data_IF_438867421513
#
_entry.id   IF_438867421513
#
_cell.length_a   1.000
_cell.length_b   1.000
_cell.length_c   1.000
_cell.angle_alpha   90.00
_cell.angle_beta   90.00
_cell.angle_gamma   90.00
#
_symmetry.space_group_name_H-M   'P 1'
#
loop_
_entity.id
_entity.type
_entity.pdbx_description
1 polymer ?
#
# COMPACT_ATOMS: atom_id res chain seq x y z
N UNK A 1 -19.71 22.59 -12.87
CA UNK A 1 -20.19 23.72 -13.87
C UNK A 1 -19.22 24.30 -14.21
N UNK A 2 -18.41 24.68 -15.16
CA UNK A 2 -17.27 26.10 -15.24
C UNK A 2 -16.87 25.78 -16.92
N UNK A 3 -17.80 26.95 -17.65
CA UNK A 3 -16.81 26.27 -19.02
C UNK A 3 -15.52 26.38 -19.39
N UNK A 4 -14.89 25.55 -20.47
CA UNK A 4 -13.82 25.57 -21.27
C UNK A 4 -13.53 27.04 -22.02
N UNK A 5 -12.90 27.98 -21.71
CA UNK A 5 -12.36 29.52 -21.68
C UNK A 5 -11.06 29.13 -23.34
N UNK A 6 -12.45 29.42 -24.14
CA UNK A 6 -11.78 29.40 -25.72
C UNK A 6 -10.60 30.59 -26.07
N UNK A 7 -9.83 29.41 -26.00
CA UNK A 7 -8.21 30.43 -26.16
C UNK A 7 -8.07 30.34 -27.65
N UNK A 8 -8.05 31.83 -28.20
CA UNK A 8 -7.56 31.90 -29.67
C UNK A 8 -6.54 31.46 -29.81
N UNK A 9 -6.55 30.45 -30.80
CA UNK A 9 -5.82 30.14 -31.31
C UNK A 9 -5.35 30.58 -32.86
N UNK A 10 -5.08 31.85 -32.90
CA UNK A 10 -3.96 33.15 -33.75
C UNK A 10 -2.76 32.53 -34.11
N UNK A 11 -2.82 31.25 -35.58
CA UNK A 11 -1.42 30.98 -35.96
C UNK A 11 -0.34 31.89 -35.83
N UNK A 12 1.24 31.62 -34.85
CA UNK A 12 2.17 32.34 -34.84
C UNK A 12 3.09 31.76 -36.04
N UNK A 13 2.87 33.06 -37.18
CA UNK A 13 3.87 32.79 -38.68
C UNK A 13 3.56 33.65 -39.82
N UNK A 14 1.70 34.31 -39.40
CA UNK A 14 1.95 35.27 -40.62
C UNK A 14 2.67 36.35 -40.81
N UNK A 15 2.89 36.93 -39.47
CA UNK A 15 3.58 37.74 -39.88
C UNK A 15 4.79 38.20 -40.14
N UNK A 16 5.30 36.83 -39.67
CA UNK A 16 6.66 36.74 -40.54
C UNK A 16 6.96 36.53 -41.53
N UNK A 17 5.87 35.86 -42.28
CA UNK A 17 6.05 35.37 -43.54
C UNK A 17 5.43 36.59 -44.38
N UNK A 18 4.72 37.52 -44.44
CA UNK A 18 4.01 38.85 -45.03
C UNK A 18 5.59 39.89 -45.02
N UNK A 19 6.19 40.12 -43.87
CA UNK A 19 7.64 40.89 -43.65
C UNK A 19 8.33 40.12 -44.46
N UNK A 20 8.73 38.79 -44.82
CA UNK A 20 9.88 38.34 -45.77
C UNK A 20 9.18 38.36 -47.59
N UNK A 21 8.36 38.23 -47.70
CA UNK A 21 7.47 38.84 -48.81
C UNK A 21 7.76 39.86 -49.44
N UNK A 22 7.08 41.09 -48.10
CA UNK A 22 7.55 42.56 -48.49
C UNK A 22 8.96 43.18 -48.69
N UNK A 23 9.73 42.37 -47.99
CA UNK A 23 11.77 42.67 -48.28
C UNK A 23 11.68 41.96 -49.53
N UNK A 24 11.31 40.98 -49.72
CA UNK A 24 11.49 40.51 -51.12
C UNK A 24 11.08 40.85 -52.35
N UNK A 25 9.27 41.61 -51.91
CA UNK A 25 8.84 42.05 -53.19
C UNK A 25 9.80 43.65 -53.60
N UNK A 26 10.15 44.51 -52.37
CA UNK A 26 10.90 45.50 -52.42
C UNK A 26 12.18 45.43 -52.85
N UNK A 27 12.98 44.65 -52.37
CA UNK A 27 14.02 44.33 -52.94
C UNK A 27 14.20 44.10 -54.60
N UNK A 28 13.08 43.27 -54.92
CA UNK A 28 13.09 42.88 -56.66
C UNK A 28 12.55 44.29 -56.98
N UNK A 29 11.34 45.10 -56.74
CA UNK A 29 11.19 46.15 -57.51
C UNK A 29 12.41 47.30 -57.51
N UNK A 30 12.84 47.44 -56.27
CA UNK A 30 13.99 48.54 -56.60
C UNK A 30 15.20 48.03 -57.22
N UNK A 31 15.06 46.75 -57.39
CA UNK A 31 16.04 46.14 -58.76
C UNK A 31 16.05 46.17 -59.68
N UNK A 32 14.77 45.89 -60.14
CA UNK A 32 14.30 46.07 -61.82
C UNK A 32 14.30 47.53 -61.78
N UNK A 33 13.80 48.58 -60.90
CA UNK A 33 13.97 50.28 -61.23
C UNK A 33 15.44 50.75 -61.75
N UNK A 34 16.22 50.57 -60.35
CA UNK A 34 17.70 50.57 -60.66
C UNK A 34 18.42 50.23 -61.66
N UNK A 35 18.13 49.40 -62.12
CA UNK A 35 18.73 48.39 -63.46
C UNK A 35 18.17 49.13 -64.80
N UNK A 36 16.85 49.18 -65.09
CA UNK A 36 17.23 49.57 -65.78
C UNK A 36 17.19 51.19 -66.26
N UNK A 37 17.39 51.94 -65.43
CA UNK A 37 17.55 53.30 -64.90
C UNK A 37 19.19 53.04 -65.46
N UNK A 38 19.62 52.26 -65.16
CA UNK A 38 21.66 52.22 -64.88
C UNK A 38 22.04 51.81 -66.27
N UNK A 39 21.49 50.95 -67.33
CA UNK A 39 21.17 50.40 -68.52
C UNK A 39 20.97 51.68 -69.94
N UNK A 40 19.95 52.27 -69.62
CA UNK A 40 20.08 53.19 -70.24
C UNK A 40 20.55 54.74 -70.05
N UNK A 41 21.34 54.94 -68.82
CA UNK A 41 21.78 56.00 -68.44
C UNK A 41 23.30 56.29 -68.52
N UNK A 42 23.92 55.19 -69.16
CA UNK A 42 25.53 54.80 -69.40
C UNK A 42 25.70 54.40 -70.85
N UNK A 43 24.76 53.63 -71.27
CA UNK A 43 25.30 53.25 -72.37
C UNK A 43 24.82 53.32 -73.88
N UNK A 44 25.30 54.25 -74.70
CA UNK A 44 24.67 54.67 -75.94
C UNK A 44 24.49 53.78 -77.07
N UNK A 45 24.95 52.44 -76.78
CA UNK A 45 25.60 51.61 -78.04
C UNK A 45 24.39 50.37 -78.11
N UNK A 46 23.36 49.97 -79.18
CA UNK A 46 22.52 49.03 -78.77
C UNK A 46 23.04 47.88 -79.05
N UNK A 47 24.35 47.33 -78.93
CA UNK A 47 25.03 45.97 -78.95
C UNK A 47 25.63 45.39 -77.62
N UNK A 48 25.98 46.90 -76.94
CA UNK A 48 26.05 46.73 -75.32
C UNK A 48 24.87 46.63 -74.61
N UNK A 49 23.83 46.93 -74.84
CA UNK A 49 22.40 46.53 -74.21
C UNK A 49 21.81 45.35 -74.26
N UNK A 50 21.91 44.72 -75.00
CA UNK A 50 21.60 43.19 -74.69
C UNK A 50 22.26 42.45 -73.84
N UNK A 51 23.91 42.32 -73.82
CA UNK A 51 24.55 42.01 -73.29
C UNK A 51 24.44 42.30 -71.38
N UNK A 52 24.30 43.57 -71.38
CA UNK A 52 23.71 43.95 -70.02
C UNK A 52 22.47 43.83 -69.12
N UNK A 53 21.66 43.39 -70.24
CA UNK A 53 20.22 42.89 -69.95
C UNK A 53 20.14 40.92 -69.54
N UNK A 54 20.99 40.56 -70.33
CA UNK A 54 20.99 39.45 -69.60
C UNK A 54 21.55 39.36 -68.40
N UNK A 55 22.64 40.28 -68.33
CA UNK A 55 23.92 39.68 -67.17
C UNK A 55 23.21 40.12 -65.78
N UNK A 56 21.92 41.52 -65.92
CA UNK A 56 21.23 42.02 -65.30
C UNK A 56 20.32 41.07 -64.64
N UNK A 57 19.91 39.97 -65.46
CA UNK A 57 19.10 38.40 -64.77
C UNK A 57 19.53 37.82 -64.25
N UNK A 58 20.71 37.33 -64.52
CA UNK A 58 22.23 36.47 -63.93
C UNK A 58 21.95 36.83 -62.67
N UNK A 59 22.61 38.40 -62.72
CA UNK A 59 22.75 38.61 -61.43
C UNK A 59 21.55 38.70 -60.16
N UNK A 60 20.53 38.99 -60.85
CA UNK A 60 18.98 39.04 -59.87
C UNK A 60 18.52 37.98 -59.25
N UNK A 61 18.91 36.56 -59.90
CA UNK A 61 18.21 34.85 -59.92
C UNK A 61 19.84 34.70 -59.07
N UNK A 62 20.61 35.22 -59.46
CA UNK A 62 21.87 34.97 -58.03
C UNK A 62 21.50 35.85 -56.90
N UNK A 63 21.38 36.55 -56.98
CA UNK A 63 21.35 37.13 -55.33
C UNK A 63 19.84 37.10 -54.72
N UNK A 64 18.63 36.60 -55.26
CA UNK A 64 17.74 36.22 -54.73
C UNK A 64 17.39 34.87 -54.60
N UNK A 65 18.21 34.03 -54.79
CA UNK A 65 18.65 32.38 -54.75
C UNK A 65 19.04 32.52 -53.40
N UNK A 66 20.41 33.75 -53.35
CA UNK A 66 21.44 33.05 -51.97
C UNK A 66 20.37 34.01 -50.98
N UNK A 67 19.84 35.25 -50.89
CA UNK A 67 19.01 35.71 -49.88
C UNK A 67 18.06 34.47 -49.42
N UNK A 68 17.01 33.85 -50.58
CA UNK A 68 16.46 32.72 -50.19
C UNK A 68 16.76 31.74 -49.96
N UNK A 69 18.01 31.17 -50.12
CA UNK A 69 18.37 29.99 -49.50
C UNK A 69 19.52 30.63 -48.14
N UNK A 70 19.50 31.34 -47.41
CA UNK A 70 20.39 32.07 -46.18
C UNK A 70 19.03 32.39 -45.63
N UNK A 71 17.62 32.93 -46.00
CA UNK A 71 16.63 32.68 -45.08
C UNK A 71 16.10 31.51 -44.89
N UNK A 72 15.52 30.68 -45.15
CA UNK A 72 15.54 29.06 -45.37
C UNK A 72 16.73 28.59 -44.04
N UNK A 73 17.65 28.73 -44.51
CA UNK A 73 18.76 28.49 -43.20
C UNK A 73 18.55 28.77 -41.74
N UNK A 74 18.03 30.31 -41.80
CA UNK A 74 18.37 30.52 -40.73
C UNK A 74 17.09 30.14 -40.21
N UNK A 75 15.74 30.19 -40.90
CA UNK A 75 14.43 29.84 -39.93
C UNK A 75 14.62 28.22 -39.89
N UNK A 76 14.95 27.29 -40.21
CA UNK A 76 15.46 26.43 -39.96
C UNK A 76 16.11 25.69 -38.76
N UNK A 77 17.35 26.75 -38.98
CA UNK A 77 18.21 26.67 -37.54
C UNK A 77 17.02 27.41 -36.12
N UNK A 78 16.70 28.30 -36.15
CA UNK A 78 16.19 28.45 -35.23
C UNK A 78 14.46 27.65 -34.46
N UNK A 79 13.74 26.85 -35.42
CA UNK A 79 12.94 26.14 -35.44
C UNK A 79 13.83 24.71 -34.61
N UNK A 80 14.76 24.13 -34.89
CA UNK A 80 15.46 23.23 -34.65
C UNK A 80 15.85 23.69 -32.93
N UNK A 81 16.72 24.92 -33.11
CA UNK A 81 17.12 25.04 -31.52
C UNK A 81 16.21 25.52 -30.60
N UNK A 82 14.74 25.83 -31.04
CA UNK A 82 13.20 25.32 -30.30
C UNK A 82 13.25 24.43 -29.89
N UNK A 83 13.46 23.60 -30.65
CA UNK A 83 13.10 21.72 -30.21
C UNK A 83 13.84 21.63 -29.38
N UNK A 84 15.08 21.57 -29.58
CA UNK A 84 16.15 21.38 -28.89
C UNK A 84 15.95 21.51 -27.23
N UNK A 85 15.99 22.56 -27.18
CA UNK A 85 15.53 23.66 -25.86
C UNK A 85 14.41 23.27 -24.90
N UNK A 86 13.35 22.85 -26.13
CA UNK A 86 11.81 22.22 -25.37
C UNK A 86 12.19 20.91 -24.62
N UNK A 87 13.10 20.09 -25.41
CA UNK A 87 13.26 18.62 -25.73
C UNK A 87 14.29 18.79 -23.81
N UNK A 88 15.00 19.27 -23.69
CA UNK A 88 15.90 19.17 -22.99
C UNK A 88 15.18 19.76 -21.74
N UNK A 89 14.82 20.89 -21.44
CA UNK A 89 13.63 21.00 -20.43
C UNK A 89 12.89 20.48 -20.11
N UNK A 90 11.90 19.32 -20.86
CA UNK A 90 11.39 18.35 -20.66
C UNK A 90 12.08 17.39 -20.01
N UNK A 91 13.05 16.89 -20.50
CA UNK A 91 13.97 15.83 -20.04
C UNK A 91 14.41 16.08 -18.38
N UNK A 92 14.90 17.42 -17.97
CA UNK A 92 15.07 17.69 -16.53
C UNK A 92 14.22 17.60 -16.05
N UNK A 93 12.64 18.39 -16.40
CA UNK A 93 11.71 17.92 -15.63
C UNK A 93 11.11 16.43 -15.45
N UNK A 94 11.45 15.75 -16.43
CA UNK A 94 10.97 14.47 -16.17
C UNK A 94 12.15 13.47 -14.78
N UNK A 95 13.10 13.89 -15.23
CA UNK A 95 14.82 13.39 -14.45
C UNK A 95 14.34 14.33 -12.87
N UNK A 96 13.73 15.50 -12.63
CA UNK A 96 13.45 16.18 -11.71
C UNK A 96 12.51 15.27 -11.28
N UNK A 97 11.16 14.35 -11.70
CA UNK A 97 9.76 14.23 -10.92
C UNK A 97 10.46 12.60 -10.65
N UNK A 98 11.30 12.11 -11.46
CA UNK A 98 11.66 10.86 -11.69
C UNK A 98 12.51 10.61 -9.54
N UNK A 99 13.52 11.08 -9.66
CA UNK A 99 14.21 11.68 -8.34
C UNK A 99 13.26 12.24 -6.95
N UNK A 100 12.31 12.69 -7.73
CA UNK A 100 11.12 13.56 -6.67
C UNK A 100 10.45 11.95 -5.95
N UNK A 101 9.83 11.14 -7.12
CA UNK A 101 9.39 9.95 -6.70
C UNK A 101 10.55 8.74 -6.10
N UNK A 102 11.67 8.27 -6.21
CA UNK A 102 12.66 8.03 -5.95
C UNK A 102 12.70 8.08 -4.10
N UNK A 103 13.11 9.40 -3.77
CA UNK A 103 13.10 10.24 -2.46
C UNK A 103 12.01 9.64 -1.55
N UNK A 104 10.89 10.18 -2.33
CA UNK A 104 9.51 9.90 -1.71
C UNK A 104 9.42 8.19 -1.19
N UNK A 105 9.53 7.28 -2.15
CA UNK A 105 9.71 5.92 -2.13
C UNK A 105 10.73 5.43 -0.84
N UNK A 106 11.87 5.76 -1.40
CA UNK A 106 12.82 5.15 -0.38
C UNK A 106 12.50 5.78 1.29
N UNK A 107 11.53 6.90 1.36
CA UNK A 107 11.36 7.71 2.83
C UNK A 107 9.92 6.51 3.02
N UNK A 108 9.49 5.86 2.45
CA UNK A 108 8.13 5.38 3.02
C UNK A 108 8.71 3.87 3.33
N UNK A 109 9.07 3.35 2.05
CA UNK A 109 10.42 2.10 2.47
C UNK A 109 10.99 1.98 4.21
N UNK A 110 11.64 3.35 4.29
CA UNK A 110 12.11 3.56 5.88
C UNK A 110 10.94 3.45 6.55
N UNK A 111 10.37 4.10 6.39
CA UNK A 111 9.23 4.55 7.79
C UNK A 111 8.53 2.93 7.52
N UNK A 112 8.37 2.24 7.06
CA UNK A 112 7.66 1.00 6.66
C UNK A 112 8.64 -0.23 7.50
N UNK A 113 9.65 -0.11 7.26
CA UNK A 113 10.61 -1.11 7.87
C UNK A 113 10.84 -0.68 9.35
N UNK A 114 10.92 0.95 9.72
CA UNK A 114 10.85 1.24 11.07
C UNK A 114 9.70 0.77 12.11
N UNK A 115 8.91 0.90 11.55
CA UNK A 115 7.11 0.49 12.27
C UNK A 115 7.03 -1.36 12.26
N UNK A 116 7.16 -1.35 11.39
CA UNK A 116 7.80 -3.01 10.99
C UNK A 116 8.30 -3.90 12.36
N UNK A 117 9.69 -3.01 12.39
CA UNK A 117 10.77 -3.34 13.26
C UNK A 117 9.84 -3.25 14.75
N UNK A 118 9.24 -1.88 14.60
CA UNK A 118 8.22 -1.57 16.45
C UNK A 118 7.43 -2.12 16.39
N UNK A 119 7.50 -3.03 15.45
CA UNK A 119 5.60 -3.79 15.81
C UNK A 119 6.25 -5.14 16.16
N UNK A 120 6.77 -5.70 15.29
CA UNK A 120 7.84 -7.45 15.87
C UNK A 120 8.24 -6.87 17.26
N UNK A 121 8.97 -5.79 17.53
CA UNK A 121 9.38 -6.05 18.85
C UNK A 121 8.78 -5.65 20.16
N UNK A 122 7.47 -4.81 19.82
CA UNK A 122 6.22 -4.94 20.87
C UNK A 122 5.27 -6.11 20.37
N UNK A 123 5.48 -6.93 19.66
CA UNK A 123 4.58 -8.18 19.62
C UNK A 123 5.42 -9.14 20.18
N UNK A 124 7.21 -9.66 19.96
CA UNK A 124 7.55 -10.47 20.81
C UNK A 124 7.49 -10.17 22.50
N UNK A 125 7.79 -8.89 23.04
CA UNK A 125 7.49 -8.53 24.63
C UNK A 125 6.35 -9.03 24.77
N UNK A 126 4.86 -8.57 24.07
CA UNK A 126 3.34 -9.49 24.34
C UNK A 126 3.54 -10.75 24.76
N UNK A 127 4.08 -11.69 23.37
CA UNK A 127 4.41 -12.76 23.13
C UNK A 127 5.12 -13.45 24.96
N UNK A 128 6.39 -13.30 25.18
CA UNK A 128 7.29 -13.13 25.98
C UNK A 128 6.84 -13.02 27.72
N UNK A 129 5.46 -11.93 27.55
CA UNK A 129 4.93 -11.83 28.94
C UNK A 129 3.83 -12.68 29.02
N UNK A 130 2.52 -13.00 28.13
CA UNK A 130 2.35 -14.16 28.01
C UNK A 130 2.36 -15.48 28.28
N UNK A 131 3.95 -15.62 27.69
CA UNK A 131 4.38 -17.32 28.09
C UNK A 131 4.50 -17.49 29.76
N UNK A 132 5.13 -15.90 30.23
CA UNK A 132 5.84 -16.39 31.38
C UNK A 132 4.37 -15.94 32.25
N UNK A 133 3.55 -15.61 32.31
CA UNK A 133 2.00 -15.44 33.08
C UNK A 133 1.66 -16.92 32.87
N UNK A 134 1.38 -17.42 31.80
CA UNK A 134 1.14 -18.83 31.50
C UNK A 134 2.36 -19.80 32.74
N UNK A 135 3.38 -20.02 32.33
CA UNK A 135 4.22 -20.77 32.98
C UNK A 135 4.30 -20.31 34.88
N UNK A 136 3.99 -19.45 35.26
CA UNK A 136 4.37 -18.88 36.40
C UNK A 136 2.69 -19.38 37.28
N UNK A 137 1.44 -19.29 36.28
CA UNK A 137 -0.15 -19.28 36.78
C UNK A 137 -0.04 -21.31 36.94
N UNK A 138 0.82 -21.82 35.67
CA UNK A 138 0.72 -23.42 36.06
C UNK A 138 1.64 -23.67 37.14
N UNK A 139 2.36 -22.89 37.28
CA UNK A 139 3.62 -23.62 39.00
C UNK A 139 2.60 -23.16 40.01
N UNK A 140 2.23 -22.22 40.11
CA UNK A 140 0.63 -21.96 41.50
C UNK A 140 -0.20 -22.63 41.41
N UNK A 141 -0.71 -23.13 40.22
CA UNK A 141 -1.84 -24.28 40.18
C UNK A 141 -0.94 -25.62 41.04
N UNK A 142 -0.11 -25.97 40.73
CA UNK A 142 0.36 -27.16 41.51
C UNK A 142 0.64 -26.74 42.59
N UNK A 143 1.44 -25.83 42.93
CA UNK A 143 1.45 -25.51 44.51
C UNK A 143 0.30 -25.23 45.40
N UNK A 144 -0.85 -24.60 44.52
CA UNK A 144 -2.25 -24.68 45.38
C UNK A 144 -2.99 -25.94 45.34
N UNK A 145 -3.05 -27.06 44.54
CA UNK A 145 -3.47 -28.00 44.55
C UNK A 145 -3.38 -28.98 45.81
N UNK A 146 -1.63 -29.17 45.67
CA UNK A 146 -1.54 -29.77 46.67
C UNK A 146 -1.75 -29.69 48.05
N UNK A 147 -2.18 -28.64 48.78
CA UNK A 147 -2.72 -27.98 50.55
C UNK A 147 -4.17 -28.62 50.07
N UNK A 148 -4.79 -27.87 48.77
CA UNK A 148 -6.02 -27.67 48.60
C UNK A 148 -7.11 -29.16 48.83
N UNK A 149 -5.93 -30.49 48.21
CA UNK A 149 -6.08 -32.15 48.29
C UNK A 149 -6.02 -32.40 49.51
N UNK A 150 -5.30 -31.89 50.61
CA UNK A 150 -4.79 -32.19 51.58
C UNK A 150 -5.52 -31.65 52.38
N UNK A 151 -6.23 -30.86 52.13
CA UNK A 151 -7.60 -30.16 53.22
C UNK A 151 -8.59 -31.13 52.63
N UNK A 152 -9.08 -31.59 51.65
CA UNK A 152 -10.25 -32.28 51.29
C UNK A 152 -10.10 -33.59 52.04
N UNK A 153 -9.04 -34.42 51.96
CA UNK A 153 -8.31 -35.39 52.22
C UNK A 153 -8.78 -35.73 54.08
N UNK A 154 -8.17 -34.86 54.70
CA UNK A 154 -8.83 -34.46 56.02
C UNK A 154 -9.64 -34.27 56.49
N UNK A 155 -10.67 -33.20 55.59
CA UNK A 155 -12.10 -33.33 55.67
C UNK A 155 -12.57 -34.98 55.57
N UNK A 156 -12.19 -35.54 54.39
CA UNK A 156 -12.68 -37.43 54.49
C UNK A 156 -12.36 -38.06 55.40
N UNK A 157 -11.07 -37.65 56.18
CA UNK A 157 -10.38 -38.60 57.39
C UNK A 157 -11.31 -38.24 58.72
N UNK A 158 -11.68 -36.91 59.13
CA UNK A 158 -12.22 -36.75 59.52
C UNK A 158 -13.79 -36.79 59.62
N UNK A 159 -14.46 -37.79 58.54
CA UNK A 159 -15.68 -38.49 58.44
C UNK A 159 -15.45 -39.07 58.84
N UNK A 160 -15.65 -39.68 60.78
CA UNK A 160 -15.99 -40.38 61.58
C UNK A 160 -17.50 -40.83 62.12
N UNK A 161 -17.69 -42.17 62.61
CA UNK A 161 -18.74 -42.37 62.48
C UNK A 161 -19.01 -41.85 64.36
N UNK A 162 -20.55 -40.85 64.46
CA UNK A 162 -20.75 -40.53 65.63
C UNK A 162 -20.46 -38.68 65.40
N UNK A 163 -20.01 -38.21 64.26
CA UNK A 163 -20.79 -36.75 64.12
C UNK A 163 -21.62 -36.26 63.99
N UNK A 164 -22.06 -35.10 65.00
CA UNK A 164 -22.93 -34.40 64.88
C UNK A 164 -23.99 -33.64 63.53
N UNK A 165 -24.97 -33.45 63.58
CA UNK A 165 -25.49 -33.32 62.44
C UNK A 165 -24.93 -31.65 61.49
N UNK A 166 -24.36 -31.22 62.50
CA UNK A 166 -23.42 -29.76 62.23
C UNK A 166 -22.10 -29.94 61.74
N UNK A 167 -21.40 -30.19 62.24
CA UNK A 167 -19.85 -30.97 62.02
C UNK A 167 -20.17 -31.88 60.79
N UNK A 168 -20.89 -32.67 60.59
CA UNK A 168 -21.40 -33.21 59.11
C UNK A 168 -21.31 -32.00 58.02
N UNK A 169 -22.27 -31.60 58.35
CA UNK A 169 -22.84 -30.11 57.65
C UNK A 169 -21.73 -29.50 57.16
N UNK A 170 -20.71 -28.92 58.20
CA UNK A 170 -19.47 -28.20 58.10
C UNK A 170 -18.57 -28.74 57.08
N UNK A 171 -18.54 -30.07 57.25
CA UNK A 171 -17.31 -30.51 56.38
C UNK A 171 -17.67 -30.79 55.19
N UNK A 172 -19.37 -31.14 54.69
CA UNK A 172 -19.99 -31.21 53.51
C UNK A 172 -19.81 -29.54 52.44
N UNK A 173 -19.78 -28.55 53.77
CA UNK A 173 -19.61 -27.37 52.89
C UNK A 173 -17.90 -27.23 52.99
N UNK A 174 -16.98 -27.43 53.76
CA UNK A 174 -16.03 -27.37 53.42
C UNK A 174 -15.15 -28.16 52.02
N UNK A 175 -15.97 -29.45 51.77
CA UNK A 175 -15.49 -30.40 50.91
C UNK A 175 -16.04 -29.48 49.36
N UNK A 176 -16.97 -29.22 49.75
CA UNK A 176 -17.56 -28.23 48.23
C UNK A 176 -17.09 -26.90 47.94
N UNK A 177 -17.05 -26.36 49.10
CA UNK A 177 -15.93 -24.87 48.91
C UNK A 177 -14.23 -25.12 48.24
N UNK A 178 -13.89 -26.07 49.10
CA UNK A 178 -12.32 -26.88 48.21
C UNK A 178 -12.80 -27.15 46.93
N UNK A 179 -13.64 -27.86 46.18
CA UNK A 179 -13.60 -28.57 45.17
C UNK A 179 -14.17 -27.22 44.17
N UNK A 180 -15.33 -26.27 44.72
CA UNK A 180 -14.71 -25.25 43.47
C UNK A 180 -13.95 -24.38 43.29
N UNK A 181 -13.10 -23.84 44.60
CA UNK A 181 -12.09 -23.29 44.38
C UNK A 181 -11.25 -24.25 43.38
N UNK A 182 -10.74 -25.31 43.26
CA UNK A 182 -10.33 -26.31 42.57
C UNK A 182 -10.47 -26.06 41.04
N UNK A 183 -11.83 -26.22 40.69
CA UNK A 183 -12.26 -25.74 39.33
C UNK A 183 -12.10 -24.73 39.29
N UNK A 184 -11.94 -23.76 39.79
CA UNK A 184 -11.84 -22.41 39.55
C UNK A 184 -10.66 -22.04 39.05
N UNK A 185 -10.04 -22.54 39.76
CA UNK A 185 -8.30 -22.67 39.61
C UNK A 185 -7.82 -23.74 38.26
N UNK A 186 -8.23 -24.49 37.92
CA UNK A 186 -8.27 -25.41 36.55
C UNK A 186 -9.12 -24.38 35.11
N UNK A 187 -9.92 -23.70 35.63
CA UNK A 187 -10.48 -22.87 34.51
C UNK A 187 -9.68 -21.61 34.07
N UNK A 188 -8.96 -21.17 35.26
CA UNK A 188 -7.83 -19.67 34.99
C UNK A 188 -6.84 -20.46 34.03
N UNK A 189 -6.23 -21.88 34.66
CA UNK A 189 -4.95 -22.07 33.89
C UNK A 189 -5.77 -22.40 32.44
N UNK A 190 -6.86 -23.24 31.89
CA UNK A 190 -6.58 -23.60 31.06
C UNK A 190 -7.35 -22.21 29.91
N UNK A 191 -7.36 -21.39 30.52
CA UNK A 191 -7.56 -19.84 30.02
C UNK A 191 -6.28 -19.19 29.22
N UNK A 192 -5.22 -19.46 30.63
CA UNK A 192 -4.17 -18.86 30.47
C UNK A 192 -3.07 -19.58 29.17
N UNK A 193 -3.43 -21.18 29.01
CA UNK A 193 -2.79 -21.96 28.22
C UNK A 193 -2.94 -21.77 26.55
N UNK A 194 -4.19 -21.25 26.66
CA UNK A 194 -5.35 -20.62 25.47
C UNK A 194 -5.16 -19.39 24.86
N UNK A 195 -4.96 -18.32 25.86
CA UNK A 195 -4.54 -17.16 25.68
C UNK A 195 -2.76 -17.48 25.26
N UNK A 196 -1.75 -18.08 25.37
CA UNK A 196 -0.35 -18.93 25.42
C UNK A 196 -0.06 -19.46 23.88
N UNK A 197 -1.16 -19.43 23.12
CA UNK A 197 -0.98 -20.56 21.99
C UNK A 197 -0.92 -22.34 22.57
N UNK A 198 -0.80 -22.29 23.92
CA UNK A 198 -0.21 -23.94 24.00
C UNK A 198 -0.80 -24.90 24.07
N UNK A 199 -2.06 -25.09 24.62
CA UNK A 199 -2.83 -25.63 24.20
C UNK A 199 -2.84 -27.24 22.81
N UNK A 200 -1.95 -27.86 23.63
CA UNK A 200 -2.16 -29.17 22.45
C UNK A 200 -3.36 -29.68 22.34
N UNK A 201 -4.03 -30.23 21.42
CA UNK A 201 -5.38 -31.40 21.17
C UNK A 201 -4.69 -32.11 20.93
N UNK A 202 -4.97 -33.33 21.94
CA UNK A 202 -4.28 -34.78 21.45
C UNK A 202 -5.66 -35.17 20.63
N UNK A 203 -4.99 -35.99 19.37
CA UNK A 203 -6.13 -36.91 18.60
C UNK A 203 -6.16 -38.09 19.17
N UNK A 204 -7.20 -38.69 19.61
CA UNK A 204 -7.06 -39.86 19.89
C UNK A 204 -8.38 -41.07 19.94
N UNK A 205 -8.64 -42.19 19.57
CA UNK A 205 -9.58 -42.89 19.16
C UNK A 205 -10.78 -43.04 20.11
N UNK A 206 -11.57 -42.18 19.67
CA UNK A 206 -12.86 -41.67 21.10
C UNK A 206 -14.05 -42.27 21.01
N UNK A 207 -14.79 -43.07 22.08
CA UNK A 207 -15.63 -43.57 21.95
C UNK A 207 -17.07 -42.76 22.04
N UNK A 208 -17.64 -41.84 21.43
CA UNK A 208 -18.77 -40.97 21.42
C UNK A 208 -19.93 -40.87 22.84
N UNK A 209 -20.35 -42.30 22.24
CA UNK A 209 -21.32 -43.11 23.04
C UNK A 209 -20.73 -42.89 24.44
N UNK A 210 -19.83 -43.62 24.66
CA UNK A 210 -19.20 -43.73 26.47
C UNK A 210 -18.82 -42.20 26.75
N UNK A 211 -18.19 -41.28 26.04
CA UNK A 211 -18.25 -39.82 26.75
C UNK A 211 -19.27 -39.08 27.00
N UNK A 212 -20.46 -39.43 25.95
CA UNK A 212 -21.86 -38.54 26.60
C UNK A 212 -22.81 -39.59 27.37
N UNK A 213 -22.84 -40.44 27.48
CA UNK A 213 -23.20 -41.24 28.96
C UNK A 213 -22.24 -40.90 30.26
N UNK A 214 -20.93 -40.67 30.24
CA UNK A 214 -20.38 -40.32 31.41
C UNK A 214 -20.80 -38.80 31.73
N UNK A 215 -20.62 -38.26 30.64
CA UNK A 215 -21.12 -36.66 31.01
C UNK A 215 -22.55 -36.69 31.20
N UNK A 216 -23.32 -37.20 30.77
CA UNK A 216 -24.92 -37.65 31.27
C UNK A 216 -24.86 -37.84 33.16
N UNK A 217 -24.39 -38.66 33.22
CA UNK A 217 -24.18 -39.21 34.39
C UNK A 217 -23.66 -38.61 35.84
N UNK A 218 -22.74 -37.01 35.47
CA UNK A 218 -22.31 -36.39 36.22
C UNK A 218 -23.24 -35.48 36.43
N UNK A 219 -24.05 -35.14 35.55
CA UNK A 219 -25.50 -34.48 35.69
C UNK A 219 -26.81 -34.77 35.84
N UNK A 220 -26.94 -35.94 35.88
CA UNK A 220 -28.13 -36.20 36.41
C UNK A 220 -28.65 -36.00 37.78
N UNK A 221 -27.47 -36.13 38.69
CA UNK A 221 -28.58 -35.67 40.03
C UNK A 221 -28.12 -34.61 40.15
N UNK A 222 -27.49 -33.68 39.78
CA UNK A 222 -28.29 -31.84 39.98
C UNK A 222 -29.23 -31.70 38.87
N UNK A 223 -29.67 -32.62 37.81
CA UNK A 223 -30.95 -32.64 37.01
C UNK A 223 -31.83 -33.03 37.92
N UNK A 224 -31.52 -33.86 38.48
CA UNK A 224 -32.81 -34.86 39.66
C UNK A 224 -33.34 -34.20 40.74
N UNK A 225 -32.10 -33.56 41.70
CA UNK A 225 -32.36 -32.69 42.87
C UNK A 225 -33.32 -31.18 42.18
N UNK A 226 -33.02 -30.41 40.81
CA UNK A 226 -33.65 -29.51 40.25
C UNK A 226 -35.24 -29.92 39.55
N UNK A 227 -35.71 -31.21 39.43
CA UNK A 227 -36.68 -31.70 39.13
C UNK A 227 -36.99 -31.58 37.45
N UNK A 228 -35.57 -31.48 36.93
CA UNK A 228 -35.28 -31.36 35.59
C UNK A 228 -34.86 -33.15 34.35
N UNK A 229 -35.85 -33.03 33.77
CA UNK A 229 -35.71 -34.04 32.94
C UNK A 229 -34.49 -34.27 32.08
N UNK A 230 -33.56 -35.28 31.87
CA UNK A 230 -32.25 -35.02 31.10
C UNK A 230 -32.41 -35.94 29.77
N UNK A 231 -32.54 -35.46 28.57
CA UNK A 231 -32.66 -36.28 27.58
C UNK A 231 -31.18 -36.48 26.89
N UNK A 232 -30.91 -37.07 26.11
CA UNK A 232 -29.54 -37.54 25.17
C UNK A 232 -29.70 -38.42 24.02
N UNK A 233 -29.94 -37.69 22.93
CA UNK A 233 -29.93 -38.39 21.93
C UNK A 233 -28.54 -38.46 20.89
N UNK A 234 -27.92 -39.37 20.35
CA UNK A 234 -27.22 -39.47 19.61
C UNK A 234 -27.11 -39.96 18.47
N UNK A 235 -26.92 -39.52 17.25
CA UNK A 235 -27.33 -39.65 16.08
C UNK A 235 -26.60 -40.98 15.77
N UNK A 236 -27.48 -41.54 14.92
CA UNK A 236 -26.69 -43.14 14.62
C UNK A 236 -25.40 -42.96 13.68
N UNK A 237 -24.37 -43.97 14.12
CA UNK A 237 -22.73 -43.54 13.55
C UNK A 237 -22.78 -43.77 12.11
N UNK A 238 -22.53 -43.14 11.21
CA UNK A 238 -22.12 -42.86 9.91
C UNK A 238 -20.99 -43.59 9.91
N UNK A 239 -21.16 -45.43 9.40
CA UNK A 239 -20.10 -45.83 9.02
C UNK A 239 -19.33 -45.46 7.90
N UNK A 240 -18.02 -44.56 7.64
CA UNK A 240 -17.20 -43.99 7.06
C UNK A 240 -15.86 -44.47 7.34
#
# INVERSE_FOLDING_TARGET
MNGPAETDRSPPGRCDAHRVTLLYLLLGSGWILLSDRAVHGWISSPALIEIASLAKGWLYVLVTTLLLNMLIHRLLARVQQAHEQKQQALRQAEALRLQDQQRQRAHLEAMVERRTAELREAKAAVEASLAARSHYLASLSHEIRNPLDAIIDNARLLRQPGLDAQQSHRLDQLESAAGHLLAGVNQLLDLSRIEAEQLVLEEKPARVDRIVTEAREMVEDSARARGLELRCELAPATAG
#
